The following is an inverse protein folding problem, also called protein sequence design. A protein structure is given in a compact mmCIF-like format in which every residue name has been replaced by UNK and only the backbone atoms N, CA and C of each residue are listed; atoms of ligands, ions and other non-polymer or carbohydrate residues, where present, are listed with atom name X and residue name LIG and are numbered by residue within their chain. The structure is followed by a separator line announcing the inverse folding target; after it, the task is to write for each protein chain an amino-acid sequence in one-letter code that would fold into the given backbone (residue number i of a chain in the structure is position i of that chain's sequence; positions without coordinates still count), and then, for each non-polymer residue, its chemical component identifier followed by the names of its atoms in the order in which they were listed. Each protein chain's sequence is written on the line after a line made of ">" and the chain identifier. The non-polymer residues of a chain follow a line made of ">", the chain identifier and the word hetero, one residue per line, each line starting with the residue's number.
data_IF_727082479886
#
_entry.id   IF_727082479886
#
_cell.length_a   1.000
_cell.length_b   1.000
_cell.length_c   1.000
_cell.angle_alpha   90.00
_cell.angle_beta   90.00
_cell.angle_gamma   90.00
#
_symmetry.space_group_name_H-M   'P 1'
#
loop_
_entity.id
_entity.type
_entity.pdbx_description
1 polymer ?
#
# COMPACT_ATOMS: atom_id res chain seq x y z
N UNK A 1 12.70 -19.67 2.90
CA UNK A 1 13.30 -18.73 3.58
C UNK A 1 12.22 -18.18 3.96
N UNK A 2 12.71 -17.26 4.85
CA UNK A 2 11.82 -15.80 5.00
C UNK A 2 11.75 -15.02 4.05
N UNK A 3 10.61 -14.09 3.55
CA UNK A 3 10.40 -13.18 2.74
C UNK A 3 11.35 -12.08 3.62
N UNK A 4 12.28 -11.40 2.43
CA UNK A 4 12.86 -10.28 2.51
C UNK A 4 12.51 -9.11 2.95
N UNK A 5 12.85 -8.25 3.71
CA UNK A 5 12.16 -7.04 3.40
C UNK A 5 11.30 -6.42 2.05
N UNK A 6 12.38 -6.95 0.94
CA UNK A 6 11.58 -5.75 -0.42
C UNK A 6 10.80 -6.84 -0.76
N UNK A 7 10.41 -7.92 -0.19
CA UNK A 7 9.39 -9.31 -0.53
C UNK A 7 7.87 -9.61 0.21
N UNK A 8 8.13 -9.07 1.43
CA UNK A 8 7.13 -8.96 2.56
C UNK A 8 5.96 -8.37 2.11
N UNK A 9 4.60 -8.99 2.16
CA UNK A 9 3.49 -7.89 2.14
C UNK A 9 3.63 -6.90 3.33
N UNK A 10 4.21 -7.06 4.14
CA UNK A 10 3.59 -6.44 5.35
C UNK A 10 4.74 -5.25 5.34
N UNK A 11 5.60 -4.92 4.85
CA UNK A 11 6.57 -3.68 4.37
C UNK A 11 5.67 -2.60 4.64
N UNK A 12 5.33 -2.36 2.90
CA UNK A 12 4.01 -1.12 3.09
C UNK A 12 3.65 -0.74 4.24
N UNK A 13 3.07 -1.62 4.91
CA UNK A 13 1.93 -1.07 5.94
C UNK A 13 2.73 -0.86 7.22
N UNK A 14 3.59 -1.51 7.55
CA UNK A 14 4.82 -1.36 8.75
C UNK A 14 5.42 0.27 8.28
N UNK A 15 5.91 0.12 7.13
CA UNK A 15 6.50 1.95 6.49
C UNK A 15 5.25 2.87 7.62
N UNK A 16 4.05 2.45 6.84
CA UNK A 16 3.11 3.43 6.80
C UNK A 16 2.65 4.05 8.36
N UNK A 17 2.71 2.90 9.30
CA UNK A 17 2.69 3.41 10.58
C UNK A 17 4.22 4.10 11.22
N UNK A 18 5.07 3.33 10.45
CA UNK A 18 6.21 4.49 11.07
C UNK A 18 6.73 6.01 10.69
N UNK A 19 5.51 6.26 9.72
CA UNK A 19 5.36 7.42 8.89
C UNK A 19 4.64 8.30 9.94
N UNK A 20 3.69 7.85 10.33
CA UNK A 20 3.08 8.43 11.09
C UNK A 20 3.52 9.14 13.01
N UNK A 21 4.23 8.10 13.13
CA UNK A 21 5.25 8.01 14.56
C UNK A 21 6.08 6.79 14.41
N UNK A 22 7.10 7.58 15.50
CA UNK A 22 8.10 6.40 15.53
C UNK A 22 7.58 5.29 16.80
N UNK A 23 7.69 4.07 16.57
CA UNK A 23 7.48 3.23 17.20
C UNK A 23 8.03 1.97 17.68
N UNK A 24 7.69 0.99 19.03
CA UNK A 24 8.88 0.25 19.44
C UNK A 24 7.89 -0.93 18.77
N UNK A 25 8.67 -1.97 18.49
CA UNK A 25 8.39 -3.11 17.44
C UNK A 25 6.81 -4.01 18.03
N UNK A 26 6.59 -3.92 19.58
CA UNK A 26 5.37 -4.21 20.25
C UNK A 26 4.13 -3.42 19.77
N UNK A 27 4.74 -1.88 19.60
CA UNK A 27 3.43 -1.08 19.35
C UNK A 27 3.18 -1.28 17.79
N UNK A 28 4.09 -1.92 16.97
CA UNK A 28 4.02 -1.85 15.65
C UNK A 28 2.99 -2.99 15.48
N UNK A 29 3.66 -4.13 15.92
CA UNK A 29 2.41 -5.20 16.06
C UNK A 29 1.29 -5.30 16.69
N UNK A 30 0.81 -4.73 17.70
CA UNK A 30 -0.60 -3.98 17.74
C UNK A 30 -1.03 -2.84 17.58
N UNK A 31 -0.45 -2.06 16.40
CA UNK A 31 -0.74 -1.07 15.44
C UNK A 31 -1.31 -1.44 13.72
N UNK A 32 -0.53 -2.58 13.95
CA UNK A 32 -0.60 -3.46 12.45
C UNK A 32 -2.59 -4.11 12.50
N UNK A 33 -2.27 -5.03 13.90
CA UNK A 33 -3.23 -5.78 13.77
C UNK A 33 -4.82 -5.30 14.11
N UNK A 34 -4.62 -4.13 15.16
CA UNK A 34 -5.83 -2.81 15.33
C UNK A 34 -6.23 -2.39 13.88
N UNK A 35 -5.09 -2.01 12.49
CA UNK A 35 -5.46 -1.09 11.47
C UNK A 35 -6.29 -2.80 10.47
N UNK A 36 -5.68 -3.54 10.73
CA UNK A 36 -5.79 -4.48 9.67
C UNK A 36 -6.08 -5.87 10.41
N UNK A 37 -7.30 -6.03 11.14
CA UNK A 37 -7.88 -7.25 11.87
C UNK A 37 -7.68 -8.51 11.32
N UNK A 38 -8.04 -8.76 9.55
CA UNK A 38 -7.68 -9.59 8.93
C UNK A 38 -6.63 -10.33 8.54
N UNK A 39 -5.20 -9.29 9.02
CA UNK A 39 -4.47 -9.90 8.63
C UNK A 39 -3.58 -11.00 10.07
N UNK A 40 -4.15 -10.91 11.06
CA UNK A 40 -3.70 -11.35 12.67
C UNK A 40 -2.29 -11.78 12.60
N UNK A 41 -1.48 -10.53 11.56
CA UNK A 41 0.17 -10.96 12.39
C UNK A 41 0.80 -10.98 13.28
N UNK A 42 1.35 -12.22 13.53
CA UNK A 42 2.34 -13.14 14.84
C UNK A 42 3.44 -11.81 15.27
N UNK A 43 3.60 -11.40 16.58
CA UNK A 43 4.62 -10.01 16.75
C UNK A 43 6.17 -11.25 16.16
N UNK A 44 6.20 -12.31 16.55
CA UNK A 44 7.26 -12.95 16.06
C UNK A 44 8.03 -12.35 14.01
N UNK A 45 6.73 -12.49 13.59
CA UNK A 45 6.82 -12.37 12.20
C UNK A 45 6.96 -10.33 11.75
N UNK A 46 6.51 -9.76 12.83
CA UNK A 46 6.60 -8.50 12.96
C UNK A 46 8.05 -8.15 13.01
N UNK A 47 8.49 -8.74 14.45
CA UNK A 47 10.00 -8.45 14.97
C UNK A 47 10.87 -8.53 13.75
N UNK A 48 10.84 -9.98 13.45
CA UNK A 48 11.69 -10.12 11.93
C UNK A 48 11.90 -9.29 10.61
N UNK A 49 10.88 -8.95 10.72
CA UNK A 49 10.53 -7.59 10.35
C UNK A 49 11.52 -6.14 9.91
N UNK A 50 10.81 -5.86 11.06
CA UNK A 50 11.82 -4.80 11.27
C UNK A 50 12.99 -4.73 11.84
N UNK A 51 13.44 -6.13 12.16
CA UNK A 51 15.14 -6.64 11.90
C UNK A 51 15.40 -6.36 10.41
N UNK A 52 14.69 -6.87 9.46
CA UNK A 52 15.33 -6.99 8.28
C UNK A 52 14.92 -5.49 7.44
N UNK A 53 14.03 -4.89 8.12
CA UNK A 53 14.22 -3.24 7.38
C UNK A 53 15.48 -2.61 8.11
N UNK A 54 15.98 -2.28 8.95
CA UNK A 54 17.13 -2.23 9.92
C UNK A 54 18.15 -2.73 9.22
N UNK A 55 18.14 -4.01 9.23
CA UNK A 55 19.46 -4.34 7.99
C UNK A 55 19.59 -3.56 6.80
N UNK A 56 18.41 -3.56 6.16
CA UNK A 56 18.44 -2.72 5.07
C UNK A 56 18.35 -1.06 4.80
N UNK A 57 18.66 -0.65 6.25
CA UNK A 57 18.67 0.38 5.94
C UNK A 57 17.51 1.79 6.28
N UNK A 58 16.43 0.81 6.17
CA UNK A 58 15.18 1.62 5.93
C UNK A 58 14.55 2.12 7.32
N UNK A 59 14.77 1.13 8.29
CA UNK A 59 14.62 1.96 9.55
C UNK A 59 15.70 2.25 10.63
N UNK A 60 15.74 2.96 11.68
CA UNK A 60 16.55 2.99 12.15
C UNK A 60 16.43 3.31 14.09
N UNK A 61 16.92 2.91 14.84
CA UNK A 61 16.79 3.31 16.27
C UNK A 61 16.82 4.42 16.39
N UNK A 62 16.00 5.62 17.47
CA UNK A 62 15.82 6.71 17.85
C UNK A 62 16.04 6.99 19.06
N UNK A 63 15.82 5.54 19.99
CA UNK A 63 15.56 5.72 21.36
C UNK A 63 15.33 4.61 21.64
N UNK A 64 15.03 4.85 23.38
CA UNK A 64 14.62 3.52 23.94
C UNK A 64 13.85 4.56 24.51
N UNK A 65 12.70 3.58 24.76
CA UNK A 65 11.55 3.64 25.85
C UNK A 65 11.31 2.89 26.91
N UNK A 66 10.97 3.59 28.31
CA UNK A 66 10.61 2.29 29.90
C UNK A 66 9.68 3.62 30.37
N UNK A 67 8.81 1.96 30.30
CA UNK A 67 8.06 2.61 31.37
C UNK A 67 7.93 2.23 32.76
N UNK A 68 8.28 2.82 33.85
CA UNK A 68 8.05 2.30 35.35
C UNK A 68 9.26 0.82 35.39
N UNK A 69 8.74 -0.34 35.95
CA UNK A 69 9.92 -1.29 35.86
C UNK A 69 9.92 -2.24 34.51
N UNK A 70 9.02 -1.53 33.46
CA UNK A 70 9.08 -2.60 31.95
C UNK A 70 10.30 -2.96 31.67
N UNK A 71 10.69 -3.73 30.77
CA UNK A 71 12.14 -3.62 29.96
C UNK A 71 11.77 -2.65 28.98
N UNK A 72 13.10 -1.91 29.36
CA UNK A 72 13.53 -1.18 27.87
C UNK A 72 13.31 -1.29 26.52
N UNK A 73 12.48 -0.92 25.71
CA UNK A 73 12.36 -1.12 24.49
C UNK A 73 12.67 -0.35 23.26
N UNK A 74 13.27 -0.59 22.60
CA UNK A 74 14.01 0.19 21.08
C UNK A 74 12.85 0.95 20.56
N UNK A 75 13.00 2.45 20.13
CA UNK A 75 11.84 2.57 19.57
C UNK A 75 12.67 3.01 18.18
N UNK A 76 11.72 2.75 16.78
CA UNK A 76 12.28 2.79 15.85
C UNK A 76 11.45 4.25 14.60
N UNK A 77 12.43 3.91 13.75
CA UNK A 77 11.89 5.87 12.83
C UNK A 77 12.15 5.02 11.26
N UNK A 78 11.83 5.58 10.44
CA UNK A 78 12.30 5.51 8.87
C UNK A 78 13.70 6.53 9.08
N UNK A 79 13.96 6.00 8.26
CA UNK A 79 15.49 6.77 7.79
C UNK A 79 14.82 7.50 6.56
N UNK A 80 16.03 8.31 5.64
CA UNK A 80 15.71 8.82 4.68
C UNK A 80 15.44 8.17 3.10
N UNK A 81 16.05 6.85 3.47
CA UNK A 81 16.08 5.72 2.46
C UNK A 81 14.97 4.96 3.01
N UNK A 82 14.68 4.91 3.73
CA UNK A 82 13.25 4.30 4.07
C UNK A 82 11.78 5.14 3.87
N UNK A 83 12.16 6.20 4.01
CA UNK A 83 10.87 7.23 3.36
C UNK A 83 10.86 7.27 1.54
N UNK A 84 12.00 7.18 1.19
CA UNK A 84 12.65 7.27 -0.36
C UNK A 84 11.83 5.87 -0.50
N UNK A 85 12.02 4.34 -0.34
CA UNK A 85 11.52 3.57 -0.60
C UNK A 85 10.04 2.93 -0.19
N UNK A 86 9.19 4.03 0.33
CA UNK A 86 8.00 3.58 1.14
C UNK A 86 7.29 4.44 -0.40
N UNK A 87 7.54 5.42 -0.57
CA UNK A 87 6.95 6.18 -2.10
C UNK A 87 7.20 5.79 -2.55
N UNK A 88 8.18 5.11 -3.09
CA UNK A 88 8.32 3.87 -4.29
C UNK A 88 7.42 2.45 -4.26
N UNK A 89 7.27 1.86 -3.13
CA UNK A 89 6.66 0.93 -3.18
C UNK A 89 4.64 1.77 -3.08
N UNK A 90 4.23 2.58 -2.66
CA UNK A 90 3.16 3.55 -2.82
C UNK A 90 3.20 3.65 -4.61
N UNK A 91 4.13 4.17 -5.00
CA UNK A 91 3.52 4.37 -6.62
C UNK A 91 3.51 3.26 -7.16
N UNK A 92 4.44 1.67 -7.14
CA UNK A 92 4.86 0.48 -7.74
C UNK A 92 3.44 0.03 -7.43
N UNK A 93 2.72 -0.26 -6.00
CA UNK A 93 1.59 -1.23 -6.00
C UNK A 93 0.70 -0.40 -6.20
N UNK A 94 0.35 0.93 -6.89
CA UNK A 94 -0.74 1.74 -7.67
C UNK A 94 -0.88 1.84 -9.38
N UNK A 95 0.41 1.26 -9.43
CA UNK A 95 0.72 0.97 -11.19
C UNK A 95 0.07 -1.06 -10.78
N UNK A 96 0.80 -1.44 -10.50
CA UNK A 96 0.95 -2.74 -10.49
C UNK A 96 -0.19 -3.77 -9.76
N UNK A 97 -0.51 -3.09 -9.09
CA UNK A 97 -1.49 -4.29 -7.90
C UNK A 97 -2.66 -5.02 -8.80
N UNK A 98 -2.67 -5.73 -8.58
CA UNK A 98 -3.61 -6.89 -9.36
C UNK A 98 -4.97 -6.49 -9.25
N UNK A 99 -5.90 -6.58 -9.63
CA UNK A 99 -7.29 -6.12 -9.29
C UNK A 99 -7.69 -7.31 -8.68
N UNK A 100 -8.76 -7.10 -7.35
CA UNK A 100 -9.48 -7.87 -6.73
C UNK A 100 -8.11 -8.36 -5.09
N UNK A 101 -7.13 -7.37 -5.37
CA UNK A 101 -5.97 -7.53 -4.35
C UNK A 101 -6.36 -6.26 -3.30
N UNK A 102 -5.90 -6.79 -2.11
CA UNK A 102 -6.00 -5.44 -0.89
C UNK A 102 -4.53 -4.50 -1.24
N UNK A 103 -3.57 -4.91 -2.27
CA UNK A 103 -2.39 -4.25 -2.59
C UNK A 103 -2.48 -2.98 -3.24
N UNK A 104 -3.44 -2.38 -4.19
CA UNK A 104 -4.00 -1.46 -4.43
C UNK A 104 -4.56 -0.13 -3.38
N UNK A 105 -5.88 -1.22 -2.97
CA UNK A 105 -6.37 -0.07 -1.36
C UNK A 105 -5.04 0.16 -0.44
N UNK A 106 -4.23 -0.84 -0.04
CA UNK A 106 -2.98 -0.12 0.68
C UNK A 106 -2.10 0.64 0.22
N UNK A 107 -2.08 0.82 -1.45
CA UNK A 107 -1.38 1.78 -1.85
C UNK A 107 -1.94 3.38 -1.65
N UNK A 108 -3.26 3.30 -2.12
CA UNK A 108 -4.01 4.05 -1.93
C UNK A 108 -4.47 4.88 -0.44
N UNK A 109 -4.40 4.37 1.07
CA UNK A 109 -4.14 4.82 2.33
C UNK A 109 -3.31 5.63 2.18
N UNK A 110 -1.95 5.96 1.16
CA UNK A 110 -0.70 6.51 1.37
C UNK A 110 -0.53 7.09 0.18
N UNK A 111 -1.83 7.38 -0.59
CA UNK A 111 -1.41 8.42 -1.97
C UNK A 111 -1.14 9.84 -1.31
N UNK A 112 -1.58 10.16 -0.24
CA UNK A 112 -0.90 11.37 0.02
C UNK A 112 0.76 11.44 1.01
N UNK A 113 1.42 10.78 0.73
CA UNK A 113 2.75 10.70 0.48
C UNK A 113 3.72 11.19 -0.79
N UNK A 114 3.14 10.90 -1.93
CA UNK A 114 3.45 11.55 -2.59
C UNK A 114 3.34 12.57 -3.20
N UNK A 115 3.86 13.31 -4.11
CA UNK A 115 3.50 15.03 -4.15
C UNK A 115 2.19 15.01 -4.96
N UNK A 116 1.92 16.19 -4.52
CA UNK A 116 -0.17 16.16 -4.84
C UNK A 116 0.08 16.42 -6.61
N UNK A 117 1.28 16.92 -7.37
CA UNK A 117 1.36 16.87 -8.68
C UNK A 117 1.85 15.53 -9.71
N UNK A 118 2.17 14.41 -8.86
CA UNK A 118 2.88 13.17 -9.67
C UNK A 118 1.80 12.18 -8.95
N UNK A 119 0.67 12.59 -7.98
CA UNK A 119 -0.70 11.38 -7.66
C UNK A 119 -1.34 11.23 -8.88
N UNK A 120 -2.06 11.78 -9.70
CA UNK A 120 -2.35 12.24 -10.69
C UNK A 120 -1.74 11.45 -11.94
N UNK A 121 -0.21 11.60 -12.06
CA UNK A 121 0.33 11.04 -12.74
C UNK A 121 0.06 9.10 -12.84
N UNK A 122 0.33 8.90 -11.37
CA UNK A 122 0.63 7.43 -11.40
C UNK A 122 -0.62 6.82 -11.37
N UNK A 123 -1.72 7.45 -11.24
CA UNK A 123 -3.64 7.33 -11.28
C UNK A 123 -3.91 6.71 -12.75
N UNK A 124 -3.41 7.71 -13.59
CA UNK A 124 -3.21 7.57 -15.12
C UNK A 124 -2.35 6.64 -15.32
N UNK A 125 -1.67 6.47 -15.32
CA UNK A 125 -0.50 5.00 -15.06
C UNK A 125 -1.15 3.97 -14.83
N UNK A 126 -2.07 3.95 -13.87
CA UNK A 126 -2.86 2.33 -13.80
C UNK A 126 -4.15 2.35 -14.37
N UNK A 127 -5.12 3.76 -14.84
CA UNK A 127 -5.89 3.86 -15.94
C UNK A 127 -6.07 2.91 -16.98
N UNK A 128 -4.97 3.95 -17.74
CA UNK A 128 -4.44 3.37 -18.95
C UNK A 128 -4.59 1.58 -18.74
N UNK A 129 -3.47 0.96 -18.09
CA UNK A 129 -3.37 -0.49 -17.81
C UNK A 129 -4.79 -1.00 -17.46
N UNK A 130 -5.55 -0.45 -16.61
CA UNK A 130 -6.98 -1.48 -16.35
C UNK A 130 -7.71 -1.24 -17.81
N UNK A 131 -7.82 0.02 -18.84
CA UNK A 131 -8.19 0.25 -20.03
C UNK A 131 -8.16 -0.89 -20.86
N UNK A 132 -6.96 -1.14 -21.11
CA UNK A 132 -6.16 -1.79 -21.88
C UNK A 132 -6.70 -3.49 -21.77
N UNK A 133 -6.64 -3.67 -20.15
CA UNK A 133 -7.04 -4.68 -19.52
C UNK A 133 -8.58 -5.19 -20.23
N UNK A 134 -8.85 -4.57 -20.11
CA UNK A 134 -10.92 -4.14 -20.41
C UNK A 134 -10.79 -4.62 -21.92
N UNK A 135 -10.09 -4.07 -22.80
CA UNK A 135 -10.14 -3.97 -24.34
C UNK A 135 -9.90 -5.82 -24.43
N UNK A 136 -8.58 -6.33 -23.93
CA UNK A 136 -7.78 -7.64 -24.02
C UNK A 136 -9.06 -8.50 -23.59
N UNK A 137 -10.24 -8.40 -22.53
CA UNK A 137 -10.38 -9.04 -21.82
C UNK A 137 -12.07 -9.05 -22.96
N UNK A 138 -12.59 -7.99 -23.17
CA UNK A 138 -13.53 -7.70 -24.39
C UNK A 138 -13.31 -8.35 -25.88
N UNK A 139 -12.38 -8.54 -26.19
CA UNK A 139 -11.43 -9.21 -27.53
C UNK A 139 -11.61 -10.51 -26.91
N UNK A 140 -11.53 -11.19 -26.12
CA UNK A 140 -11.10 -12.77 -25.88
C UNK A 140 -12.43 -13.61 -25.51
N UNK A 141 -13.38 -12.51 -25.14
CA UNK A 141 -14.99 -12.68 -24.87
C UNK A 141 -15.28 -13.51 -26.33
N UNK A 142 -15.85 -14.43 -26.22
CA UNK A 142 -16.87 -15.46 -26.91
C UNK A 142 -18.38 -15.23 -27.27
N UNK A 143 -19.01 -14.19 -28.34
CA UNK A 143 -20.57 -14.10 -28.28
C UNK A 143 -20.70 -15.35 -28.40
N UNK A 144 -20.62 -16.12 -29.10
CA UNK A 144 -20.79 -17.64 -29.35
C UNK A 144 -21.80 -18.39 -28.15
N UNK A 145 -20.51 -18.25 -26.89
CA UNK A 145 -20.52 -18.90 -25.74
C UNK A 145 -22.07 -19.14 -24.99
N UNK A 146 -22.95 -19.94 -24.31
CA UNK A 146 -23.51 -19.61 -23.55
C UNK A 146 -23.08 -18.22 -22.06
N UNK A 147 -23.85 -17.18 -21.78
CA UNK A 147 -23.37 -16.23 -21.10
C UNK A 147 -22.64 -16.62 -19.91
N UNK A 148 -23.82 -18.00 -18.94
CA UNK A 148 -23.16 -18.47 -17.89
C UNK A 148 -21.67 -19.56 -18.02
N UNK A 149 -21.69 -19.15 -19.14
CA UNK A 149 -19.58 -19.91 -19.74
C UNK A 149 -18.79 -18.66 -19.43
N UNK A 150 -19.42 -17.72 -19.32
CA UNK A 150 -18.28 -16.35 -19.54
C UNK A 150 -18.62 -15.28 -18.24
N UNK A 151 -19.40 -15.95 -17.43
CA UNK A 151 -20.00 -15.20 -15.96
C UNK A 151 -18.44 -15.15 -15.14
N UNK A 152 -17.58 -15.42 -15.04
CA UNK A 152 -16.04 -15.08 -14.64
C UNK A 152 -15.43 -13.95 -14.95
N UNK A 153 -15.68 -13.81 -16.57
CA UNK A 153 -14.90 -12.84 -17.45
C UNK A 153 -16.18 -11.40 -17.27
N UNK A 154 -17.30 -11.43 -17.06
CA UNK A 154 -18.01 -10.73 -16.75
C UNK A 154 -18.13 -9.87 -15.40
N UNK A 155 -17.63 -10.68 -14.86
CA UNK A 155 -17.67 -10.33 -12.88
C UNK A 155 -15.94 -9.59 -13.01
N UNK A 156 -15.14 -9.62 -14.13
CA UNK A 156 -13.51 -9.40 -13.93
C UNK A 156 -13.78 -7.86 -14.58
N UNK A 157 -14.59 -8.19 -15.59
CA UNK A 157 -14.76 -6.50 -16.70
C UNK A 157 -15.67 -5.51 -15.60
N UNK A 158 -16.73 -6.06 -15.11
CA UNK A 158 -17.05 -5.04 -13.93
C UNK A 158 -16.20 -4.72 -12.92
N UNK A 159 -15.57 -5.37 -12.20
CA UNK A 159 -14.41 -5.19 -11.29
C UNK A 159 -13.24 -4.06 -12.09
N UNK A 160 -12.76 -4.34 -13.01
CA UNK A 160 -12.11 -3.54 -13.89
C UNK A 160 -12.59 -2.07 -14.06
N UNK A 161 -14.14 -1.71 -14.42
CA UNK A 161 -14.57 -0.63 -15.09
C UNK A 161 -14.80 -0.04 -14.22
N UNK A 162 -15.39 -0.20 -12.71
CA UNK A 162 -15.89 0.08 -11.67
C UNK A 162 -14.62 0.97 -11.24
N UNK A 163 -13.71 0.00 -11.12
CA UNK A 163 -12.24 0.68 -10.48
C UNK A 163 -11.62 1.51 -11.64
N UNK A 164 -11.34 1.88 -12.80
CA UNK A 164 -10.96 2.72 -13.52
C UNK A 164 -11.95 3.75 -13.57
N UNK A 165 -13.17 3.80 -13.49
CA UNK A 165 -14.33 5.04 -13.32
C UNK A 165 -13.76 5.23 -12.17
N UNK A 166 -13.53 5.27 -10.73
CA UNK A 166 -13.38 5.30 -9.54
C UNK A 166 -11.97 6.64 -9.48
N UNK A 167 -11.11 5.61 -10.02
CA UNK A 167 -10.06 6.53 -10.72
C UNK A 167 -9.58 7.88 -11.48
N UNK A 168 -10.85 7.56 -12.30
CA UNK A 168 -11.51 8.66 -13.31
C UNK A 168 -11.70 10.22 -12.29
N UNK A 169 -12.82 9.66 -11.79
CA UNK A 169 -13.35 10.61 -10.85
C UNK A 169 -12.08 11.32 -9.58
N UNK A 170 -11.44 9.92 -9.32
CA UNK A 170 -10.37 10.61 -7.72
C UNK A 170 -9.68 11.73 -8.26
N UNK A 171 -8.93 11.52 -9.69
CA UNK A 171 -8.16 12.21 -10.58
C UNK A 171 -8.51 13.52 -10.37
N UNK A 172 -9.79 13.76 -10.80
CA UNK A 172 -10.91 14.98 -11.48
C UNK A 172 -10.82 15.69 -10.23
N UNK A 173 -11.05 15.18 -9.01
CA UNK A 173 -11.05 15.79 -7.46
C UNK A 173 -9.35 15.95 -7.23
N UNK A 174 -8.69 15.41 -7.64
CA UNK A 174 -7.30 15.84 -7.00
C UNK A 174 -7.03 17.69 -7.86
N UNK A 175 -7.11 17.87 -9.32
CA UNK A 175 -7.43 18.27 -10.00
C UNK A 175 -8.02 19.93 -9.82
N UNK A 176 -8.99 19.24 -9.10
CA UNK A 176 -9.60 20.91 -8.89
C UNK A 176 -9.59 21.25 -7.08
N UNK A 177 -8.82 20.66 -6.58
CA UNK A 177 -8.33 21.05 -5.13
C UNK A 177 -9.13 20.50 -4.60
N UNK A 178 -10.41 19.57 -4.67
CA UNK A 178 -11.45 19.45 -3.99
C UNK A 178 -10.52 18.46 -2.82
N UNK A 179 -9.14 17.69 -2.28
CA UNK A 179 -8.95 17.04 -1.17
C UNK A 179 -7.94 18.16 -0.69
N UNK A 180 -7.42 17.54 0.36
CA UNK A 180 -6.86 17.99 1.04
C UNK A 180 -5.62 17.16 1.11
N UNK A 181 -4.35 18.35 0.88
CA UNK A 181 -3.89 17.19 0.26
C UNK A 181 -2.33 17.27 1.71
N UNK A 182 -1.36 16.53 2.58
CA UNK A 182 -0.71 16.43 3.49
C UNK A 182 0.28 17.51 3.44
N UNK A 183 0.29 18.62 4.50
CA UNK A 183 2.13 18.98 4.24
C UNK A 183 3.15 18.04 3.98
N UNK A 184 4.22 18.66 3.67
CA UNK A 184 5.51 17.53 3.18
C UNK A 184 6.00 17.34 5.31
N UNK A 185 5.93 16.06 5.39
CA UNK A 185 6.35 15.91 6.48
C UNK A 185 5.34 15.28 7.22
N UNK A 186 3.84 15.58 6.86
CA UNK A 186 2.79 15.24 8.01
C UNK A 186 1.87 14.12 6.71
N UNK A 187 2.55 12.89 7.09
CA UNK A 187 1.79 11.73 6.60
C UNK A 187 1.23 10.78 8.07
#
# INVERSE_FOLDING_TARGET
>A
MPLTAVDNPLTLRLLGLLVEQPMHQYALAVALNERYPYLNAKSGSVYALVRSLEVAGWVAPTGVEQMGNRPARTVYALTDQGWNVFKERVRRQIREAKVTTSAFVDALAYLGALDRAEAPRVLHERQESLEERIVELERASDPGLPEITMIEVDFVLHQLRAEAEWIRVLITRIDHDELAWPAKGQT
#
